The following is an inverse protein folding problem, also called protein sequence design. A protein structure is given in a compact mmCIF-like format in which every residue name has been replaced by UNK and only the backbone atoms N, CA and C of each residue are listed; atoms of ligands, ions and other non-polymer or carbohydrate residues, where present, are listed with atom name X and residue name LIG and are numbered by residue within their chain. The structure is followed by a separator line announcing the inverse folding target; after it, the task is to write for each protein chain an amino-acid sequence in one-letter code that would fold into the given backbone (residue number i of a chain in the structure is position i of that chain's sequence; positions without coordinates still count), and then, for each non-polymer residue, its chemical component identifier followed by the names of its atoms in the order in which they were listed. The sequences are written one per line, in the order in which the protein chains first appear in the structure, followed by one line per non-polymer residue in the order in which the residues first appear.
data_IF_679436766867
#
_entry.id   IF_679436766867
#
_cell.length_a   1.000
_cell.length_b   1.000
_cell.length_c   1.000
_cell.angle_alpha   90.00
_cell.angle_beta   90.00
_cell.angle_gamma   90.00
#
_symmetry.space_group_name_H-M   'P 1'
#
loop_
_entity.id
_entity.type
_entity.pdbx_description
1 polymer ?
#
# COMPACT_ATOMS: atom_id res chain seq x y z
N UNK A 1 -5.69 -1.33 -15.23
CA UNK A 1 -4.89 -1.39 -14.35
C UNK A 1 -5.22 0.34 -13.94
N UNK A 2 -4.88 0.72 -12.75
CA UNK A 2 -4.90 1.93 -12.01
C UNK A 2 -3.74 2.02 -10.80
N UNK A 3 -2.96 1.58 -10.85
CA UNK A 3 -1.94 1.08 -10.16
C UNK A 3 -0.42 2.24 -11.01
N UNK A 4 -0.18 3.18 -10.84
CA UNK A 4 1.41 3.50 -11.18
C UNK A 4 2.24 3.85 -9.87
N UNK A 5 3.51 3.84 -9.65
CA UNK A 5 4.59 3.50 -9.15
C UNK A 5 5.74 4.15 -10.07
N UNK A 6 6.13 5.35 -9.35
CA UNK A 6 7.29 6.32 -9.57
C UNK A 6 8.30 5.35 -10.06
N UNK A 7 9.32 5.29 -10.73
CA UNK A 7 10.51 4.70 -11.19
C UNK A 7 11.01 5.30 -12.59
N UNK A 8 12.62 5.48 -12.51
CA UNK A 8 13.20 5.98 -13.65
C UNK A 8 13.85 4.20 -14.26
N UNK A 9 14.29 3.59 -13.24
CA UNK A 9 15.00 2.40 -14.03
C UNK A 9 14.02 1.04 -13.33
N UNK A 10 13.41 0.63 -14.34
CA UNK A 10 12.52 -0.17 -14.45
C UNK A 10 13.19 -1.80 -13.89
N UNK A 11 14.54 -1.80 -14.17
CA UNK A 11 14.92 -3.26 -13.55
C UNK A 11 15.27 -2.84 -11.81
N UNK A 12 15.57 -1.64 -11.44
CA UNK A 12 15.48 -1.72 -10.32
C UNK A 12 14.00 -1.80 -9.61
N UNK A 13 12.70 -1.54 -9.95
CA UNK A 13 11.70 -2.24 -9.60
C UNK A 13 11.63 -3.51 -10.01
N UNK A 14 11.51 -4.33 -10.91
CA UNK A 14 11.44 -5.48 -11.10
C UNK A 14 12.58 -6.30 -10.08
N UNK A 15 13.60 -5.85 -9.59
CA UNK A 15 14.38 -6.86 -8.93
C UNK A 15 13.90 -6.69 -7.27
N UNK A 16 12.95 -6.02 -7.18
CA UNK A 16 12.03 -6.06 -5.92
C UNK A 16 10.46 -5.92 -5.92
N UNK A 17 10.14 -6.57 -7.21
CA UNK A 17 8.41 -6.41 -7.26
C UNK A 17 8.31 -7.88 -7.94
N UNK A 18 7.15 -8.67 -7.28
CA UNK A 18 7.01 -9.95 -7.67
C UNK A 18 5.10 -9.45 -7.26
N UNK A 19 4.50 -10.57 -8.08
CA UNK A 19 3.26 -10.32 -8.42
C UNK A 19 2.41 -11.80 -8.10
N UNK A 20 0.88 -11.86 -7.71
CA UNK A 20 0.44 -13.03 -8.09
C UNK A 20 -1.28 -12.55 -7.85
N UNK A 21 -1.83 -13.49 -7.92
CA UNK A 21 -3.53 -13.09 -7.73
C UNK A 21 -3.74 -12.76 -6.29
N UNK A 22 -4.96 -12.61 -6.23
CA UNK A 22 -6.11 -12.52 -4.77
C UNK A 22 -7.31 -13.60 -4.78
N UNK A 23 -7.17 -14.05 -3.18
CA UNK A 23 -8.16 -14.73 -2.58
C UNK A 23 -9.01 -14.59 -1.65
N UNK A 24 -10.21 -14.78 -1.66
CA UNK A 24 -10.41 -14.77 -0.12
C UNK A 24 -10.41 -15.81 0.93
N UNK A 25 -9.92 -15.40 2.52
CA UNK A 25 -10.07 -15.88 3.49
C UNK A 25 -10.92 -17.93 3.35
N UNK A 26 -10.49 -18.63 3.22
CA UNK A 26 -10.74 -20.24 3.49
C UNK A 26 -10.85 -20.96 4.23
N UNK A 27 -10.63 -20.44 5.66
CA UNK A 27 -10.81 -21.47 7.09
C UNK A 27 -9.86 -20.28 8.01
N UNK A 28 -8.85 -19.96 7.68
CA UNK A 28 -7.90 -19.61 8.22
C UNK A 28 -8.04 -18.47 9.46
N UNK A 29 -8.20 -19.04 11.08
CA UNK A 29 -8.93 -18.14 11.97
C UNK A 29 -8.13 -17.04 12.54
N UNK A 30 -6.76 -17.23 11.90
CA UNK A 30 -5.86 -15.76 11.98
C UNK A 30 -6.76 -14.29 11.56
N UNK A 31 -7.35 -14.92 10.23
CA UNK A 31 -8.33 -13.57 9.72
C UNK A 31 -9.30 -13.39 9.85
N UNK A 32 -10.04 -11.83 9.34
CA UNK A 32 -11.13 -11.56 9.47
C UNK A 32 -11.84 -12.28 8.50
N UNK A 33 -13.18 -13.02 8.52
CA UNK A 33 -14.43 -13.27 7.58
C UNK A 33 -14.57 -12.58 6.13
N UNK A 34 -14.02 -13.12 5.36
CA UNK A 34 -13.98 -12.43 4.13
C UNK A 34 -12.56 -11.58 3.81
N UNK A 35 -11.70 -11.52 4.23
CA UNK A 35 -10.46 -10.94 4.10
C UNK A 35 -9.66 -11.40 2.85
N UNK A 36 -9.34 -10.36 2.05
CA UNK A 36 -8.81 -10.74 0.78
C UNK A 36 -6.96 -10.87 1.29
N UNK A 37 -6.79 -11.92 0.34
CA UNK A 37 -4.99 -12.41 0.50
C UNK A 37 -4.20 -12.44 -0.36
N UNK A 38 -3.02 -12.52 -0.69
CA UNK A 38 -2.51 -12.73 -2.05
C UNK A 38 -2.64 -14.39 -2.06
N UNK A 39 -2.75 -14.81 -3.00
CA UNK A 39 -3.10 -16.08 -3.46
C UNK A 39 -1.77 -17.34 -3.67
N UNK A 40 -0.89 -16.68 -4.47
CA UNK A 40 0.63 -17.47 -4.23
C UNK A 40 0.48 -18.43 -5.63
N UNK A 41 1.52 -18.91 -6.24
CA UNK A 41 2.66 -18.34 -5.60
C UNK A 41 3.36 -17.27 -6.20
N UNK A 42 3.82 -16.52 -5.43
CA UNK A 42 4.44 -15.31 -6.59
C UNK A 42 5.24 -15.42 -7.62
N UNK A 43 5.21 -14.77 -8.85
CA UNK A 43 5.75 -14.16 -9.75
C UNK A 43 6.46 -13.25 -9.75
N UNK A 44 8.30 -13.23 -10.34
CA UNK A 44 8.93 -12.07 -10.82
C UNK A 44 7.39 -11.01 -11.90
N UNK A 45 8.33 -9.58 -11.28
CA UNK A 45 7.38 -8.66 -12.22
C UNK A 45 7.95 -8.88 -13.76
N UNK A 46 7.34 -9.01 -14.74
CA UNK A 46 8.02 -8.79 -16.05
C UNK A 46 8.20 -7.52 -16.64
N UNK A 47 8.96 -7.46 -17.51
CA UNK A 47 9.46 -5.88 -18.17
C UNK A 47 8.23 -5.27 -18.97
N UNK A 48 6.96 -5.88 -19.16
CA UNK A 48 6.10 -5.41 -20.02
C UNK A 48 4.56 -5.33 -18.90
N UNK A 49 4.51 -5.69 -17.30
CA UNK A 49 4.03 -5.22 -16.43
C UNK A 49 5.08 -3.78 -15.77
N UNK A 50 6.38 -4.13 -15.65
CA UNK A 50 6.79 -2.81 -14.98
C UNK A 50 6.98 -1.31 -15.75
N UNK A 51 6.51 -2.18 -17.27
CA UNK A 51 6.62 -0.91 -18.17
C UNK A 51 4.54 -0.24 -17.92
N UNK A 52 4.07 -0.79 -17.76
CA UNK A 52 2.53 -0.24 -17.65
C UNK A 52 2.22 -0.08 -16.45
N UNK A 53 2.87 -0.12 -14.97
CA UNK A 53 3.17 0.54 -13.83
C UNK A 53 3.94 2.05 -13.85
N UNK A 54 4.88 2.63 -15.12
CA UNK A 54 4.92 3.90 -15.29
C UNK A 54 4.33 4.72 -15.47
N UNK A 55 4.46 5.65 -14.49
CA UNK A 55 3.35 7.29 -14.45
C UNK A 55 3.30 7.93 -15.56
N UNK A 56 2.20 8.11 -16.53
CA UNK A 56 1.65 9.05 -17.43
C UNK A 56 2.18 10.64 -16.80
N UNK A 57 2.75 11.46 -17.89
CA UNK A 57 2.47 12.94 -17.59
C UNK A 57 1.11 13.50 -16.98
N UNK A 58 0.23 12.71 -17.13
CA UNK A 58 -1.09 13.04 -16.69
C UNK A 58 -1.37 12.65 -15.36
N UNK A 59 -0.41 11.44 -14.27
CA UNK A 59 -0.68 11.05 -13.13
C UNK A 59 -0.70 11.91 -12.04
N UNK A 60 -1.53 12.44 -11.29
CA UNK A 60 -1.37 13.09 -10.40
C UNK A 60 -0.88 12.73 -9.43
N UNK A 61 -0.23 13.47 -8.01
CA UNK A 61 -0.14 12.78 -6.69
C UNK A 61 -0.68 12.19 -6.34
N UNK A 62 -1.99 12.27 -5.76
CA UNK A 62 -3.01 11.53 -5.32
C UNK A 62 -3.39 10.01 -5.68
N UNK A 63 -2.80 9.79 -6.55
CA UNK A 63 -3.16 8.55 -7.43
C UNK A 63 -1.10 7.55 -7.00
N UNK A 64 -0.35 8.37 -6.77
CA UNK A 64 0.98 7.95 -7.37
C UNK A 64 1.54 7.56 -5.91
N UNK A 65 2.04 6.09 -6.13
CA UNK A 65 2.86 5.33 -5.07
C UNK A 65 4.46 5.87 -6.15
N UNK A 66 5.23 6.38 -4.80
CA UNK A 66 6.59 6.30 -4.57
C UNK A 66 7.32 5.35 -3.71
N UNK A 67 8.49 4.69 -4.41
CA UNK A 67 9.33 4.14 -3.18
C UNK A 67 10.51 5.09 -2.89
N UNK A 68 10.65 5.58 -1.55
CA UNK A 68 11.54 6.23 -0.99
C UNK A 68 12.41 5.91 -0.21
N UNK A 69 13.38 6.81 -0.18
CA UNK A 69 14.96 6.39 0.61
C UNK A 69 14.45 7.65 1.55
N UNK A 70 14.98 7.32 3.54
CA UNK A 70 14.88 8.30 4.24
C UNK A 70 15.99 8.99 3.76
N UNK A 71 15.75 10.97 4.07
CA UNK A 71 16.98 11.78 3.37
C UNK A 71 18.24 11.40 4.35
N UNK A 72 19.36 11.56 3.40
CA UNK A 72 20.47 11.41 4.67
C UNK A 72 20.63 12.75 5.11
N UNK A 73 20.85 13.01 6.11
CA UNK A 73 21.11 14.07 7.42
C UNK A 73 20.57 13.38 8.82
N UNK A 74 21.19 14.49 10.27
CA UNK A 74 21.12 14.63 11.15
C UNK A 74 19.00 13.76 11.17
N UNK A 75 19.48 12.96 12.42
CA UNK A 75 17.73 11.67 12.77
C UNK A 75 17.37 13.06 13.69
N UNK A 76 16.32 13.25 13.17
CA UNK A 76 14.95 14.35 13.74
C UNK A 76 15.12 13.83 15.31
N UNK A 77 14.86 14.40 15.84
CA UNK A 77 14.66 14.78 17.41
C UNK A 77 13.57 13.76 17.92
N UNK A 78 12.46 13.70 16.96
CA UNK A 78 11.54 12.73 17.29
C UNK A 78 10.83 11.96 15.84
N UNK A 79 10.36 10.36 15.47
CA UNK A 79 9.98 10.31 14.41
C UNK A 79 8.90 11.18 13.94
N UNK A 80 8.01 11.82 15.38
CA UNK A 80 6.89 12.87 14.90
C UNK A 80 7.61 14.12 13.49
N UNK A 81 8.54 14.43 14.01
CA UNK A 81 9.03 15.32 13.48
C UNK A 81 9.49 14.95 11.77
N UNK A 82 10.15 13.51 11.63
CA UNK A 82 9.98 13.72 10.23
C UNK A 82 9.92 14.19 9.54
N UNK A 83 8.74 14.08 9.22
CA UNK A 83 7.55 14.44 8.25
C UNK A 83 7.57 16.00 7.75
N UNK A 84 7.84 17.09 9.15
CA UNK A 84 7.83 18.53 9.23
C UNK A 84 9.27 19.18 8.22
N UNK A 85 10.13 18.38 7.46
CA UNK A 85 11.38 19.09 6.32
C UNK A 85 10.14 18.38 5.42
N UNK A 86 9.38 17.87 4.83
CA UNK A 86 8.33 17.75 3.88
C UNK A 86 7.35 18.54 3.26
N UNK A 87 7.01 19.68 3.93
CA UNK A 87 6.55 20.46 3.51
C UNK A 87 4.87 20.53 3.51
N UNK A 88 4.68 20.00 4.64
CA UNK A 88 3.20 20.05 4.52
C UNK A 88 2.54 19.80 6.39
N UNK A 89 2.44 21.25 6.85
CA UNK A 89 1.64 21.39 7.80
C UNK A 89 1.04 20.62 8.54
N UNK A 90 -0.12 20.07 7.86
CA UNK A 90 -0.99 18.93 8.63
C UNK A 90 -0.60 17.39 8.83
N UNK A 91 0.47 16.96 8.07
CA UNK A 91 0.74 15.94 8.19
C UNK A 91 0.96 15.49 9.91
N UNK A 92 0.59 14.25 9.55
CA UNK A 92 0.35 13.50 10.78
C UNK A 92 0.45 12.29 11.16
N UNK A 93 1.86 12.26 12.51
CA UNK A 93 2.03 10.69 12.80
C UNK A 93 1.25 9.91 13.60
N UNK A 94 1.24 9.24 12.60
CA UNK A 94 -0.15 7.76 12.87
C UNK A 94 0.34 7.11 13.93
N UNK A 95 2.00 6.66 14.13
CA UNK A 95 2.37 5.70 14.89
C UNK A 95 3.07 4.47 14.32
N UNK A 96 3.71 3.92 15.32
CA UNK A 96 4.23 2.70 14.42
C UNK A 96 3.23 1.13 15.21
N UNK A 97 3.94 0.43 13.86
CA UNK A 97 3.54 -1.13 14.30
C UNK A 97 4.84 -1.91 14.13
N UNK A 98 4.90 -2.70 14.96
CA UNK A 98 5.35 -4.05 15.06
C UNK A 98 4.80 -5.26 13.96
N UNK A 99 5.57 -6.02 13.40
CA UNK A 99 4.78 -6.97 12.89
C UNK A 99 5.92 -8.46 12.93
N UNK A 100 5.54 -9.67 13.00
CA UNK A 100 5.94 -10.60 13.42
C UNK A 100 6.99 -11.03 11.99
N UNK A 101 7.94 -11.75 12.36
CA UNK A 101 8.57 -12.55 10.66
C UNK A 101 7.10 -13.71 10.37
N UNK A 102 7.22 -13.68 8.60
CA UNK A 102 6.69 -14.42 7.97
C UNK A 102 5.17 -14.20 7.82
N UNK A 103 4.69 -13.22 8.47
CA UNK A 103 2.98 -12.71 8.01
C UNK A 103 2.54 -12.76 6.39
N UNK A 104 1.83 -13.42 5.64
CA UNK A 104 1.19 -12.84 5.09
C UNK A 104 0.69 -11.52 4.77
N UNK A 105 0.21 -11.14 5.92
CA UNK A 105 -0.32 -9.35 5.74
C UNK A 105 0.32 -9.25 7.11
N UNK A 106 -0.51 -8.05 7.69
CA UNK A 106 0.51 -7.56 8.84
C UNK A 106 -0.29 -6.34 9.62
N UNK A 107 -1.66 -6.37 9.15
CA UNK A 107 -2.53 -5.61 9.53
C UNK A 107 -3.60 -5.96 10.55
N UNK A 108 -3.40 -6.01 12.31
CA UNK A 108 -4.86 -6.13 12.90
C UNK A 108 -5.78 -5.58 12.87
N UNK A 109 -7.17 -5.93 13.13
CA UNK A 109 -8.35 -5.44 13.54
C UNK A 109 -7.60 -5.00 15.33
N UNK A 110 -7.77 -3.63 15.37
CA UNK A 110 -7.80 -3.65 17.20
C UNK A 110 -8.92 -4.12 17.92
N UNK A 111 -9.85 -4.69 17.11
CA UNK A 111 -11.02 -4.37 17.93
C UNK A 111 -10.70 -6.72 18.58
N UNK A 112 -10.05 -7.63 17.67
CA UNK A 112 -10.10 -8.74 17.92
C UNK A 112 -8.64 -9.45 17.30
N UNK A 113 -7.84 -8.34 16.86
CA UNK A 113 -6.59 -8.86 16.56
C UNK A 113 -6.54 -9.90 15.72
N UNK A 114 -8.04 -9.88 14.85
CA UNK A 114 -7.72 -10.84 13.48
C UNK A 114 -6.76 -10.09 12.87
N UNK A 115 -6.20 -10.42 11.23
CA UNK A 115 -5.74 -9.72 10.21
C UNK A 115 -6.74 -9.36 9.26
N UNK A 116 -6.88 -8.08 8.85
CA UNK A 116 -7.93 -8.02 7.95
C UNK A 116 -7.74 -8.33 6.64
N UNK A 117 -6.08 -8.48 6.12
CA UNK A 117 -5.78 -8.40 4.82
C UNK A 117 -5.29 -7.56 4.16
N UNK A 118 -5.40 -7.55 2.78
CA UNK A 118 -5.76 -5.99 1.59
C UNK A 118 -6.79 -5.16 1.93
N UNK A 119 -6.47 -4.37 2.18
CA UNK A 119 -7.38 -3.54 2.72
C UNK A 119 -7.67 -2.25 1.90
N UNK A 120 -8.47 -0.86 2.18
CA UNK A 120 -8.27 0.58 2.15
C UNK A 120 -8.87 0.95 3.03
N UNK A 121 -7.58 2.51 3.79
CA UNK A 121 -7.88 3.00 4.45
C UNK A 121 -9.07 4.40 4.09
N UNK A 122 -9.45 4.61 5.43
CA UNK A 122 -10.58 5.73 5.47
C UNK A 122 -10.63 6.66 6.55
N UNK A 123 -9.24 7.32 6.58
CA UNK A 123 -8.90 8.42 7.22
C UNK A 123 -9.57 9.58 7.27
N UNK A 124 -9.66 10.40 5.67
CA UNK A 124 -10.38 11.06 4.94
C UNK A 124 -12.09 10.83 5.11
N UNK A 125 -12.48 10.11 4.84
CA UNK A 125 -13.78 9.68 4.83
C UNK A 125 -14.15 9.96 3.61
N UNK A 126 -13.54 10.31 2.16
CA UNK A 126 -13.78 10.57 1.22
C UNK A 126 -14.88 9.52 0.71
N UNK A 127 -16.00 10.33 -0.50
CA UNK A 127 -16.99 9.67 -1.06
C UNK A 127 -15.69 9.32 -2.61
N UNK A 128 -16.70 8.59 -3.02
CA UNK A 128 -16.20 7.94 -4.77
C UNK A 128 -15.71 8.73 -5.18
N UNK A 129 -16.18 10.10 -5.85
CA UNK A 129 -15.50 10.61 -6.75
C UNK A 129 -14.13 11.34 -5.77
N UNK A 130 -13.96 11.66 -4.82
CA UNK A 130 -13.37 12.39 -4.00
C UNK A 130 -12.26 11.71 -3.67
N UNK A 131 -12.23 10.40 -3.48
CA UNK A 131 -11.79 9.47 -3.25
C UNK A 131 -9.95 9.04 -3.81
N UNK A 132 -9.92 9.76 -4.63
CA UNK A 132 -8.51 9.90 -5.21
C UNK A 132 -8.18 11.09 -4.79
N UNK A 133 -8.08 12.01 -4.11
CA UNK A 133 -7.65 13.28 -3.77
C UNK A 133 -8.00 13.18 -1.97
N UNK A 134 -7.35 11.97 -1.71
CA UNK A 134 -7.38 11.56 0.24
C UNK A 134 -5.58 11.94 0.07
N UNK A 135 -5.45 12.08 1.14
CA UNK A 135 -3.79 12.36 2.15
C UNK A 135 -3.14 10.74 1.67
N UNK A 136 -2.01 11.00 1.28
CA UNK A 136 -1.12 10.21 1.31
C UNK A 136 -0.36 9.64 2.30
N UNK A 137 -0.59 8.20 2.27
CA UNK A 137 0.51 7.39 3.72
C UNK A 137 1.88 7.55 3.16
N UNK A 138 3.12 7.89 4.21
CA UNK A 138 4.12 8.06 3.96
C UNK A 138 4.46 6.59 5.29
N UNK A 139 5.29 5.90 4.79
CA UNK A 139 5.35 4.54 5.86
C UNK A 139 7.13 4.43 5.33
N UNK A 140 7.99 4.27 6.45
CA UNK A 140 9.15 3.51 6.78
C UNK A 140 9.32 2.39 6.96
N UNK A 141 9.96 1.76 6.75
CA UNK A 141 10.28 0.21 7.68
C UNK A 141 11.50 1.21 8.32
N UNK A 142 11.40 0.46 9.88
CA UNK A 142 12.23 0.51 10.96
C UNK A 142 13.85 -0.45 11.09
N UNK A 143 13.03 -1.58 10.18
CA UNK A 143 14.10 -2.66 10.54
C UNK A 143 13.32 -3.50 11.78
N UNK A 144 14.18 -4.86 12.31
CA UNK A 144 16.03 -4.84 11.67
C UNK A 144 15.41 -5.99 10.30
N UNK A 145 14.53 -6.42 9.84
CA UNK A 145 13.84 -7.28 9.20
C UNK A 145 13.44 -6.35 7.71
N UNK A 146 13.40 -6.74 6.47
CA UNK A 146 13.06 -6.27 5.14
C UNK A 146 11.19 -6.85 5.43
N UNK A 147 10.75 -5.81 5.36
CA UNK A 147 9.52 -5.92 4.93
C UNK A 147 8.78 -5.63 3.46
N UNK A 148 7.42 -6.16 3.13
CA UNK A 148 6.80 -6.04 1.46
C UNK A 148 5.64 -5.00 2.02
N UNK A 149 5.76 -4.05 0.73
CA UNK A 149 4.39 -3.63 0.76
C UNK A 149 3.44 -4.04 -0.61
N UNK A 150 2.06 -4.29 -0.01
CA UNK A 150 1.20 -4.96 -0.81
C UNK A 150 0.53 -3.76 -1.64
N UNK A 151 -0.12 -4.03 -3.09
CA UNK A 151 -0.77 -3.41 -3.28
C UNK A 151 -1.69 -3.80 -4.34
N UNK A 152 -2.79 -3.84 -5.16
CA UNK A 152 -3.60 -4.04 -5.77
C UNK A 152 -3.53 -3.30 -7.18
N UNK A 153 -3.47 -3.88 -7.81
CA UNK A 153 -3.77 -3.65 -9.34
C UNK A 153 -4.75 -2.29 -9.75
N UNK A 154 -5.72 -2.18 -9.57
CA UNK A 154 -7.16 -1.98 -9.63
C UNK A 154 -7.05 -0.86 -8.05
N UNK A 155 -7.38 0.42 -8.29
CA UNK A 155 -7.97 1.02 -7.06
C UNK A 155 -9.76 0.91 -6.59
N UNK A 156 -10.14 1.48 -5.68
CA UNK A 156 -11.11 0.94 -4.72
C UNK A 156 -12.42 1.90 -5.68
N UNK A 157 -11.97 2.67 -6.65
CA UNK A 157 -13.08 3.33 -7.68
C UNK A 157 -13.31 2.14 -8.97
N UNK A 158 -12.54 1.68 -9.14
CA UNK A 158 -12.52 0.95 -10.46
C UNK A 158 -13.33 -0.40 -9.78
N UNK A 159 -13.13 -0.88 -8.61
CA UNK A 159 -13.16 -2.03 -7.83
C UNK A 159 -15.11 -1.40 -7.79
N UNK A 160 -15.60 -0.19 -6.94
CA UNK A 160 -16.93 0.25 -6.89
C UNK A 160 -17.84 -0.06 -8.53
N UNK A 161 -17.39 0.74 -9.54
CA UNK A 161 -17.98 0.51 -10.60
C UNK A 161 -17.93 -0.70 -11.04
N UNK A 162 -17.24 -1.70 -10.98
CA UNK A 162 -17.44 -3.21 -11.22
C UNK A 162 -18.88 -3.55 -10.56
N UNK A 163 -18.70 -3.14 -9.53
CA UNK A 163 -20.09 -3.65 -8.51
C UNK A 163 -21.34 -3.31 -8.69
N UNK A 164 -20.97 -1.76 -9.17
CA UNK A 164 -22.70 -0.76 -8.52
C UNK A 164 -22.63 -0.48 -10.03
N UNK A 165 -24.56 0.10 -10.10
CA UNK A 165 -24.75 0.56 -11.49
C UNK A 165 -24.66 1.77 -11.38
N UNK A 166 -24.65 2.53 -9.91
CA UNK A 166 -24.18 3.79 -9.40
C UNK A 166 -23.26 3.74 -8.17
N UNK A 167 -21.85 4.49 -8.75
CA UNK A 167 -21.17 4.28 -7.52
C UNK A 167 -20.72 5.79 -6.89
N UNK A 168 -21.49 6.49 -7.31
CA UNK A 168 -21.49 8.03 -6.87
C UNK A 168 -21.70 8.23 -5.77
N UNK A 169 -22.30 7.84 -5.32
CA UNK A 169 -23.04 8.13 -3.95
C UNK A 169 -22.87 7.21 -2.78
N UNK A 170 -21.42 6.44 -3.08
CA UNK A 170 -20.99 5.18 -1.98
C UNK A 170 -19.66 6.11 -1.56
N UNK A 171 -19.50 5.45 -0.25
CA UNK A 171 -18.03 5.84 0.74
C UNK A 171 -17.21 4.49 -0.06
N UNK A 172 -16.46 4.09 -0.53
CA UNK A 172 -15.61 2.79 -0.83
C UNK A 172 -14.65 2.35 0.54
N UNK A 173 -15.25 1.20 0.58
CA UNK A 173 -14.56 0.49 1.97
C UNK A 173 -13.99 -0.79 1.42
N UNK A 174 -13.52 -1.45 2.05
CA UNK A 174 -12.31 -2.40 2.42
C UNK A 174 -13.62 -3.81 2.22
N UNK A 175 -14.90 -3.90 2.53
CA UNK A 175 -15.78 -4.40 2.04
C UNK A 175 -16.35 -4.96 0.46
N UNK A 176 -15.71 -3.34 -0.02
CA UNK A 176 -16.56 -3.56 -1.62
C UNK A 176 -15.15 -4.47 -2.20
N UNK A 177 -14.09 -4.03 -1.82
CA UNK A 177 -12.72 -5.22 -2.11
C UNK A 177 -13.04 -6.43 -1.93
N UNK A 178 -13.38 -6.94 -0.31
CA UNK A 178 -13.92 -8.34 -0.55
C UNK A 178 -15.16 -8.58 -1.20
N UNK A 179 -16.17 -8.31 -1.44
CA UNK A 179 -17.07 -8.47 -2.37
C UNK A 179 -16.56 -8.46 -3.90
N UNK A 180 -15.82 -8.03 -4.33
CA UNK A 180 -14.96 -7.91 -5.81
C UNK A 180 -14.01 -9.32 -5.82
N UNK A 181 -13.81 -9.73 -4.99
CA UNK A 181 -12.77 -10.83 -4.85
C UNK A 181 -13.69 -11.78 -4.54
N UNK A 182 -14.69 -11.89 -3.64
CA UNK A 182 -15.72 -13.35 -3.69
C UNK A 182 -16.39 -13.23 -4.55
N UNK A 183 -16.62 -12.32 -5.92
CA UNK A 183 -17.54 -12.90 -7.09
C UNK A 183 -16.23 -12.73 -7.70
N UNK A 184 -15.36 -13.69 -7.80
CA UNK A 184 -14.19 -14.45 -8.46
C UNK A 184 -13.89 -13.64 -9.12
N UNK A 185 -13.72 -12.16 -9.27
CA UNK A 185 -13.44 -11.34 -10.30
C UNK A 185 -11.55 -11.17 -9.92
N UNK A 186 -11.26 -10.87 -11.35
CA UNK A 186 -9.47 -11.33 -11.30
C UNK A 186 -9.13 -9.75 -10.70
N UNK A 187 -8.38 -10.19 -9.43
CA UNK A 187 -7.69 -8.57 -8.64
C UNK A 187 -5.95 -9.94 -8.98
N UNK A 188 -5.18 -8.65 -9.20
CA UNK A 188 -3.56 -8.74 -9.34
C UNK A 188 -3.15 -7.84 -8.04
N UNK A 189 -2.01 -9.01 -7.06
CA UNK A 189 -1.63 -8.15 -6.30
C UNK A 189 -0.06 -8.01 -6.72
N UNK A 190 1.03 -6.90 -5.75
CA UNK A 190 1.73 -6.59 -6.26
C UNK A 190 2.64 -6.81 -5.03
N UNK A 191 3.69 -7.12 -4.77
CA UNK A 191 5.09 -6.94 -3.29
C UNK A 191 5.83 -6.85 -3.82
N UNK A 192 6.33 -5.81 -2.91
CA UNK A 192 7.78 -4.82 -3.74
C UNK A 192 8.34 -5.03 -2.11
N UNK A 193 9.54 -5.04 -2.20
CA UNK A 193 11.16 -5.38 -0.81
C UNK A 193 11.04 -3.64 -0.94
N UNK A 194 11.30 -3.95 0.96
CA UNK A 194 11.81 -2.64 1.31
C UNK A 194 12.55 -3.05 2.75
N UNK A 195 14.13 -2.60 2.24
CA UNK A 195 14.85 -2.83 3.18
C UNK A 195 14.79 -1.92 4.72
N UNK A 196 15.13 -2.14 6.09
CA UNK A 196 15.28 -1.25 6.59
C UNK A 196 15.98 0.07 6.13
N UNK A 197 15.15 1.56 6.59
CA UNK A 197 15.40 2.69 5.63
C UNK A 197 15.13 2.98 4.41
N UNK A 198 14.07 1.92 3.71
CA UNK A 198 13.42 2.26 2.86
C UNK A 198 12.02 2.29 3.38
N UNK A 199 11.19 2.80 2.19
CA UNK A 199 9.60 3.24 2.43
C UNK A 199 8.91 3.90 1.45
N UNK A 200 7.61 4.35 1.19
CA UNK A 200 7.13 4.13 0.23
C UNK A 200 5.66 5.89 1.15
N UNK A 201 5.77 6.60 -0.29
CA UNK A 201 4.28 7.69 -0.35
C UNK A 201 2.90 6.88 -1.19
N UNK A 202 2.15 6.30 -1.16
CA UNK A 202 1.32 5.65 -1.28
C UNK A 202 -0.23 6.16 -0.61
N UNK A 203 -1.22 6.04 -1.88
CA UNK A 203 -2.78 6.74 -1.86
C UNK A 203 -3.58 5.38 -1.01
N UNK A 204 -3.06 5.04 -0.02
CA UNK A 204 -3.79 3.94 0.66
C UNK A 204 -5.34 4.04 1.26
N UNK A 205 -5.99 5.36 1.01
CA UNK A 205 -7.26 5.16 1.39
C UNK A 205 -7.78 4.85 -0.57
N UNK A 206 -6.68 5.24 -1.57
CA UNK A 206 -7.33 4.71 -3.03
C UNK A 206 -7.32 3.28 -3.84
N UNK A 207 -6.24 2.67 -2.86
CA UNK A 207 -5.54 1.92 -3.58
C UNK A 207 -5.72 0.57 -1.97
N UNK A 208 -6.08 -1.00 -2.51
CA UNK A 208 -6.27 -1.85 -1.81
C UNK A 208 -4.62 -2.03 -1.56
N UNK A 209 -4.35 -2.30 -0.35
CA UNK A 209 -3.05 -2.40 0.02
C UNK A 209 -2.90 -2.99 1.61
N UNK A 210 -1.70 -3.73 1.59
CA UNK A 210 -1.19 -3.98 3.58
C UNK A 210 0.21 -4.17 3.36
N UNK A 211 0.70 -4.17 4.84
CA UNK A 211 2.27 -5.15 4.69
C UNK A 211 2.21 -6.57 5.12
N UNK A 212 3.48 -6.86 4.35
CA UNK A 212 3.63 -8.19 4.67
C UNK A 212 5.09 -8.22 5.06
N UNK A 213 5.10 -9.79 6.05
CA UNK A 213 6.82 -9.78 6.17
C UNK A 213 6.93 -11.73 5.87
N UNK A 214 5.74 -11.96 4.98
CA UNK A 214 6.03 -13.09 4.35
C UNK A 214 7.70 -13.55 3.87
N UNK A 215 7.86 -15.40 3.82
CA UNK A 215 9.58 -15.14 3.63
C UNK A 215 10.36 -14.16 4.39
N UNK A 216 10.39 -13.40 4.82
CA UNK A 216 11.32 -12.69 5.91
C UNK A 216 11.69 -13.49 7.53
N UNK A 217 12.84 -13.72 7.61
CA UNK A 217 13.23 -14.61 9.20
C UNK A 217 13.59 -13.33 9.93
N UNK A 218 13.55 -12.09 10.04
CA UNK A 218 13.35 -11.48 10.89
C UNK A 218 11.82 -10.80 11.01
N UNK A 219 11.36 -10.39 12.77
CA UNK A 219 10.60 -9.15 12.49
C UNK A 219 10.81 -8.08 11.73
N UNK A 220 9.85 -7.74 11.66
CA UNK A 220 10.25 -5.68 11.44
C UNK A 220 9.36 -5.04 11.87
N UNK A 221 9.57 -3.46 12.45
CA UNK A 221 8.96 -2.55 12.79
C UNK A 221 8.58 -1.44 11.83
N UNK A 222 7.35 -0.89 11.41
CA UNK A 222 7.44 0.71 10.60
C UNK A 222 6.77 1.64 11.08
N UNK A 223 6.66 2.81 10.75
CA UNK A 223 6.07 4.39 11.19
C UNK A 223 5.45 4.79 10.51
N UNK A 224 4.22 5.80 10.36
CA UNK A 224 3.61 6.09 9.37
C UNK A 224 3.04 7.33 9.82
N UNK A 225 2.68 8.24 8.98
CA UNK A 225 2.45 9.58 8.63
C UNK A 225 1.07 9.45 7.40
N UNK A 226 0.56 10.54 7.70
CA UNK A 226 -0.70 11.39 6.75
C UNK A 226 -1.05 12.45 6.05
N UNK A 227 -0.61 12.34 5.05
CA UNK A 227 -0.56 14.17 4.38
C UNK A 227 -0.66 14.21 2.82
N UNK A 228 -0.19 15.67 2.69
CA UNK A 228 -0.22 16.20 1.12
C UNK A 228 1.22 16.31 0.57
N UNK A 229 2.12 15.53 0.32
CA UNK A 229 2.84 15.74 -0.39
C UNK A 229 3.28 15.56 -1.85
N UNK A 230 4.20 16.53 -2.81
CA UNK A 230 4.13 16.54 -3.79
C UNK A 230 5.18 15.41 -4.26
N UNK A 231 4.66 14.93 -5.58
CA UNK A 231 5.34 13.50 -6.27
C UNK A 231 7.55 14.42 -5.96
N UNK A 232 8.19 13.66 -5.44
CA UNK A 232 9.57 13.60 -5.54
C UNK A 232 10.18 14.50 -4.44
N UNK A 233 9.08 14.95 -3.31
CA UNK A 233 9.50 15.23 -2.10
C UNK A 233 11.00 14.64 -1.35
N UNK A 234 10.49 13.20 -1.73
CA UNK A 234 11.60 12.32 -1.37
C UNK A 234 12.77 11.61 -2.28
N UNK A 235 13.60 11.26 -1.99
CA UNK A 235 14.32 10.50 -3.09
C UNK A 235 14.00 9.20 -3.69
N UNK A 236 13.83 8.91 -4.94
CA UNK A 236 13.17 7.78 -5.00
C UNK A 236 13.72 6.57 -5.34
N UNK A 237 13.90 5.53 -5.00
CA UNK A 237 14.75 3.88 -4.62
C UNK A 237 14.97 3.69 -6.16
N UNK A 238 13.76 3.94 -7.53
CA UNK A 238 13.64 3.50 -8.51
C UNK A 238 13.57 4.42 -9.56
#
# INVERSE_FOLDING_TARGET
MNLAIAHTDPAALIARCETTGARTVGGEAEYEPGAVLPAGPWQPLTTELAARLKPAASTSDGTLVELVKLPTGPVPASLAALADPLGDPDAVHLGQAASPAKALTTTPNYQDGRRIGLHVDNWDRLDYESKHTGRRRLCFNLGPGSRYLLLADLDIRAICRALYRDPTRRHPHTDDLRAYVAGRRPLRVYRICLNPGEGYIAPTELLPHDGSTEDQDEPSAAAFWLGHWPRGVLPNLT
#
